data_IF_145394338091
#
_entry.id   IF_145394338091
#
_cell.length_a   1.000
_cell.length_b   1.000
_cell.length_c   1.000
_cell.angle_alpha   90.00
_cell.angle_beta   90.00
_cell.angle_gamma   90.00
#
_symmetry.space_group_name_H-M   'P 1'
#
loop_
_entity.id
_entity.type
_entity.pdbx_description
1 polymer ?
#
# COMPACT_ATOMS: atom_id res chain seq x y z
N UNK A 1 14.14 -19.14 30.44
CA UNK A 1 14.03 -18.68 29.21
C UNK A 1 14.37 -19.52 27.93
N UNK A 2 13.08 -19.51 27.22
CA UNK A 2 13.03 -20.18 25.87
C UNK A 2 13.35 -19.56 24.88
N UNK A 3 14.94 -20.13 24.27
CA UNK A 3 15.13 -20.22 23.26
C UNK A 3 14.40 -20.40 22.18
N UNK A 4 13.28 -19.24 21.56
CA UNK A 4 13.00 -19.65 20.76
C UNK A 4 13.50 -20.34 19.22
N UNK A 5 14.59 -22.11 18.93
CA UNK A 5 14.88 -22.11 17.91
C UNK A 5 13.99 -21.24 16.73
N UNK A 6 15.59 -21.24 15.49
CA UNK A 6 15.08 -20.05 14.08
C UNK A 6 13.82 -21.27 13.22
N UNK A 7 13.06 -20.81 12.88
CA UNK A 7 12.28 -21.44 11.42
C UNK A 7 13.40 -22.27 10.72
N UNK A 8 14.08 -23.97 11.22
CA UNK A 8 14.53 -24.54 10.25
C UNK A 8 14.12 -25.30 9.71
N UNK A 9 13.05 -24.89 8.43
CA UNK A 9 12.14 -26.03 7.80
C UNK A 9 11.42 -25.15 6.52
N UNK A 10 12.29 -24.05 6.15
CA UNK A 10 12.49 -23.79 4.95
C UNK A 10 13.12 -25.28 3.87
N UNK A 11 12.31 -25.36 3.23
CA UNK A 11 12.26 -26.41 2.20
C UNK A 11 13.75 -25.84 1.26
N UNK A 12 14.14 -26.62 0.64
CA UNK A 12 15.37 -26.50 -0.32
C UNK A 12 14.82 -25.81 -1.47
N UNK A 13 13.51 -25.55 -1.92
CA UNK A 13 13.05 -25.34 -3.24
C UNK A 13 12.51 -23.76 -3.00
N UNK A 14 12.10 -23.63 -1.24
CA UNK A 14 11.68 -22.36 -0.85
C UNK A 14 12.84 -21.52 -0.71
N UNK A 15 13.48 -21.52 -0.14
CA UNK A 15 14.79 -21.30 0.24
C UNK A 15 15.32 -20.32 -1.23
N UNK A 16 15.74 -21.85 -2.45
CA UNK A 16 16.22 -21.12 -3.59
C UNK A 16 15.11 -19.73 -4.36
N UNK A 17 13.58 -20.19 -4.51
CA UNK A 17 12.76 -19.11 -4.51
C UNK A 17 12.86 -17.86 -4.22
N UNK A 18 13.38 -17.83 -2.87
CA UNK A 18 13.82 -16.72 -2.12
C UNK A 18 14.97 -15.92 -2.64
N UNK A 19 16.16 -16.36 -2.65
CA UNK A 19 17.02 -15.66 -3.40
C UNK A 19 16.83 -15.95 -4.63
N UNK A 20 16.33 -16.35 -5.55
CA UNK A 20 16.14 -15.50 -6.83
C UNK A 20 14.88 -14.47 -6.86
N UNK A 21 14.38 -14.26 -5.87
CA UNK A 21 13.12 -13.43 -5.73
C UNK A 21 14.29 -12.01 -5.43
N UNK A 22 14.93 -12.57 -4.22
CA UNK A 22 16.15 -11.06 -3.58
C UNK A 22 16.93 -10.69 -4.79
N UNK A 23 17.40 -11.05 -5.25
CA UNK A 23 18.20 -11.16 -6.90
C UNK A 23 17.67 -10.46 -7.88
N UNK A 24 16.43 -10.74 -7.84
CA UNK A 24 15.42 -9.78 -9.34
C UNK A 24 15.33 -8.71 -9.04
N UNK A 25 14.83 -9.11 -7.28
CA UNK A 25 15.08 -7.21 -6.80
C UNK A 25 16.15 -6.14 -6.31
N UNK A 26 17.40 -6.74 -6.54
CA UNK A 26 18.39 -6.16 -5.97
C UNK A 26 18.83 -5.68 -7.74
N UNK A 27 18.53 -6.54 -8.59
CA UNK A 27 18.89 -6.14 -9.77
C UNK A 27 17.54 -4.70 -10.71
N UNK A 28 16.77 -4.22 -9.73
CA UNK A 28 15.48 -3.05 -9.61
C UNK A 28 14.46 -3.87 -10.28
N UNK A 29 14.00 -4.99 -9.96
CA UNK A 29 12.54 -5.33 -10.30
C UNK A 29 11.76 -5.08 -9.33
N UNK A 30 11.09 -3.59 -9.62
CA UNK A 30 10.04 -3.24 -8.68
C UNK A 30 9.07 -4.51 -8.28
N UNK A 31 8.22 -5.26 -9.27
CA UNK A 31 7.61 -6.12 -8.45
C UNK A 31 8.02 -7.40 -7.77
N UNK A 32 9.49 -7.78 -7.96
CA UNK A 32 10.14 -8.33 -7.04
C UNK A 32 10.12 -7.70 -5.45
N UNK A 33 10.96 -6.46 -5.66
CA UNK A 33 10.73 -5.93 -4.49
C UNK A 33 9.65 -5.51 -3.58
N UNK A 34 8.35 -5.40 -4.43
CA UNK A 34 7.31 -5.57 -3.61
C UNK A 34 6.89 -6.89 -3.22
N UNK A 35 7.16 -7.69 -3.61
CA UNK A 35 6.74 -9.10 -2.88
C UNK A 35 7.96 -9.14 -1.61
N UNK A 36 8.83 -8.95 -1.80
CA UNK A 36 9.38 -8.70 -0.93
C UNK A 36 9.15 -8.21 0.82
N UNK A 37 8.75 -7.11 0.18
CA UNK A 37 8.17 -6.23 1.21
C UNK A 37 6.87 -6.83 1.74
N UNK A 38 6.08 -7.90 0.80
CA UNK A 38 4.45 -8.23 2.08
C UNK A 38 5.50 -9.52 2.58
N UNK A 39 6.47 -9.93 1.70
CA UNK A 39 6.98 -11.62 2.55
C UNK A 39 7.47 -10.89 4.23
N UNK A 40 8.43 -9.51 4.05
CA UNK A 40 8.85 -9.45 5.45
C UNK A 40 7.27 -8.78 6.54
N UNK A 41 6.39 -8.10 6.14
CA UNK A 41 5.29 -7.85 6.52
C UNK A 41 4.65 -8.85 7.27
N UNK A 42 4.51 -10.38 6.68
CA UNK A 42 3.74 -11.47 6.74
C UNK A 42 4.27 -12.48 7.52
N UNK A 43 5.76 -12.25 7.73
CA UNK A 43 7.25 -13.35 8.79
C UNK A 43 7.07 -14.69 7.36
N UNK A 44 6.66 -14.40 5.94
CA UNK A 44 6.44 -16.11 4.84
C UNK A 44 8.32 -16.32 4.23
N UNK A 45 8.11 -17.13 3.84
CA UNK A 45 9.10 -17.88 3.05
C UNK A 45 10.39 -17.73 4.18
N UNK A 46 10.24 -18.25 5.53
CA UNK A 46 11.61 -18.15 6.19
C UNK A 46 11.96 -16.99 7.15
N UNK A 47 10.93 -15.61 6.57
CA UNK A 47 11.54 -14.48 6.54
C UNK A 47 10.69 -14.28 8.09
N UNK A 48 11.69 -13.19 9.06
CA UNK A 48 10.52 -12.60 10.16
C UNK A 48 10.36 -11.67 9.71
N UNK A 49 9.01 -11.55 10.73
CA UNK A 49 8.17 -10.25 10.24
C UNK A 49 9.13 -9.18 10.86
N UNK A 50 9.24 -8.23 10.12
CA UNK A 50 9.54 -6.77 10.13
C UNK A 50 9.45 -5.56 9.17
N UNK A 51 8.67 -4.85 9.84
CA UNK A 51 8.21 -3.58 9.07
C UNK A 51 9.22 -2.49 8.60
N UNK A 52 10.10 -2.72 9.04
CA UNK A 52 11.20 -2.10 8.86
C UNK A 52 11.81 -2.33 7.58
N UNK A 53 12.15 -3.83 7.50
CA UNK A 53 12.49 -4.29 6.03
C UNK A 53 11.23 -4.29 4.98
N UNK A 54 10.19 -4.48 5.26
CA UNK A 54 8.85 -4.77 4.38
C UNK A 54 8.99 -2.85 3.65
N UNK A 55 9.16 -1.71 4.56
CA UNK A 55 9.34 -0.33 3.83
C UNK A 55 10.53 0.04 3.28
N UNK A 56 11.56 -0.83 3.49
CA UNK A 56 12.85 -0.43 2.63
C UNK A 56 12.92 -1.37 1.29
N UNK A 57 12.00 -2.29 1.41
CA UNK A 57 11.81 -3.18 0.27
C UNK A 57 10.73 -2.73 -0.75
N UNK A 58 9.76 -1.98 0.09
CA UNK A 58 8.40 -0.75 -0.67
C UNK A 58 9.14 0.27 -1.17
N UNK A 59 10.23 0.82 -0.65
CA UNK A 59 10.93 2.03 -0.77
C UNK A 59 11.37 1.70 -2.42
N UNK A 60 12.32 0.79 -2.36
CA UNK A 60 13.04 0.06 -3.57
C UNK A 60 11.91 0.08 -4.87
N UNK A 61 10.65 -0.87 -4.73
CA UNK A 61 9.86 -0.98 -5.55
C UNK A 61 9.17 0.21 -5.98
N UNK A 62 8.96 1.18 -5.05
CA UNK A 62 8.37 2.80 -5.57
C UNK A 62 9.51 3.64 -6.15
N UNK A 63 10.21 3.19 -5.80
CA UNK A 63 11.88 3.73 -6.10
C UNK A 63 12.16 2.65 -8.36
N UNK A 64 11.64 1.50 -8.36
CA UNK A 64 11.53 1.53 -9.40
C UNK A 64 10.52 1.80 -10.02
N UNK A 65 9.92 2.66 -10.19
CA UNK A 65 8.26 2.79 -10.61
C UNK A 65 6.95 2.53 -10.63
N UNK A 66 7.13 0.96 -9.78
CA UNK A 66 5.95 0.19 -9.15
C UNK A 66 4.93 0.79 -8.56
N UNK A 67 3.30 0.86 -9.19
CA UNK A 67 2.42 1.31 -8.60
C UNK A 67 2.47 0.63 -7.14
N UNK A 68 2.41 -0.45 -7.13
CA UNK A 68 1.77 -1.37 -5.65
C UNK A 68 2.98 -0.84 -4.68
N UNK A 69 4.09 -0.70 -5.22
CA UNK A 69 5.39 -0.17 -4.24
C UNK A 69 4.97 1.12 -3.99
N UNK A 70 4.64 1.78 -4.72
CA UNK A 70 4.30 3.27 -4.67
C UNK A 70 3.21 2.90 -3.29
N UNK A 71 1.99 2.39 -3.60
CA UNK A 71 0.73 2.74 -2.92
C UNK A 71 1.23 1.61 -1.52
N UNK A 72 2.02 1.09 -1.40
CA UNK A 72 2.47 0.23 -0.03
C UNK A 72 3.56 0.80 0.95
N UNK A 73 4.27 1.56 0.14
CA UNK A 73 4.91 2.93 0.82
C UNK A 73 3.98 3.81 1.42
N UNK A 74 3.17 4.67 0.60
CA UNK A 74 2.09 5.37 1.19
C UNK A 74 1.22 4.70 2.95
N UNK A 75 0.82 3.58 2.36
CA UNK A 75 -0.08 2.51 3.58
C UNK A 75 1.18 2.74 4.87
N UNK A 76 2.81 2.53 4.26
CA UNK A 76 3.54 2.47 6.01
C UNK A 76 3.42 4.12 6.27
N UNK A 77 3.54 4.89 5.51
CA UNK A 77 3.40 6.28 6.03
C UNK A 77 2.26 6.64 6.88
N UNK A 78 0.83 6.13 6.23
CA UNK A 78 -0.08 6.64 7.12
C UNK A 78 -0.39 5.73 8.36
N UNK A 79 -0.02 4.43 8.29
CA UNK A 79 0.17 4.04 9.66
C UNK A 79 1.49 3.43 10.68
N UNK A 80 2.75 4.12 9.95
CA UNK A 80 3.84 4.10 10.96
C UNK A 80 4.62 2.97 10.81
N UNK A 81 4.35 1.97 9.34
CA UNK A 81 4.66 0.74 9.38
C UNK A 81 6.55 0.77 8.71
N UNK A 82 7.11 0.59 10.07
CA UNK A 82 8.39 0.45 9.86
C UNK A 82 9.16 1.91 9.58
N UNK A 83 8.45 2.99 9.44
CA UNK A 83 8.92 4.38 9.33
C UNK A 83 8.04 5.37 10.14
N UNK A 84 8.85 6.87 10.15
CA UNK A 84 7.80 7.38 11.30
C UNK A 84 5.93 7.77 10.36
N UNK A 85 5.16 8.03 11.08
CA UNK A 85 3.98 8.19 10.31
C UNK A 85 3.92 9.90 9.50
N UNK A 86 3.75 9.74 8.67
CA UNK A 86 3.39 10.90 7.57
C UNK A 86 2.16 11.01 7.05
N UNK A 87 0.68 11.28 7.12
CA UNK A 87 -0.29 11.60 6.21
C UNK A 87 0.43 12.31 4.93
N UNK A 88 0.84 13.37 5.22
CA UNK A 88 1.71 14.42 3.92
C UNK A 88 1.81 13.05 3.17
N UNK A 89 3.12 12.16 3.54
CA UNK A 89 4.09 11.56 2.42
C UNK A 89 3.40 10.46 2.33
N UNK A 90 2.37 9.48 2.84
CA UNK A 90 1.35 8.77 2.69
C UNK A 90 0.39 9.35 1.10
N UNK A 91 -0.27 10.31 1.45
CA UNK A 91 -1.17 11.25 0.39
C UNK A 91 0.01 11.47 -1.11
N UNK A 92 1.35 11.64 -0.84
CA UNK A 92 2.18 11.92 -2.01
C UNK A 92 2.47 10.61 -2.52
N UNK A 93 2.53 9.47 -2.23
CA UNK A 93 3.00 7.94 -2.77
C UNK A 93 1.29 7.48 -3.34
N UNK A 94 0.24 7.74 -2.67
CA UNK A 94 -1.10 7.27 -3.19
C UNK A 94 -1.12 8.13 -4.60
N UNK A 95 -0.69 9.18 -4.66
CA UNK A 95 -1.25 9.68 -6.18
C UNK A 95 -0.24 9.36 -7.19
N UNK A 96 0.81 9.13 -6.70
CA UNK A 96 1.74 8.56 -7.85
C UNK A 96 1.06 6.86 -8.03
N UNK A 97 0.65 6.36 -7.56
CA UNK A 97 0.66 5.09 -7.37
C UNK A 97 -1.01 5.00 -8.16
N UNK A 98 -1.66 6.04 -7.89
CA UNK A 98 -3.29 6.38 -8.69
C UNK A 98 -2.80 6.90 -10.25
N UNK A 99 -2.17 7.89 -10.31
CA UNK A 99 -1.41 8.13 -11.72
C UNK A 99 -0.85 6.85 -12.80
N UNK A 100 -0.90 5.85 -12.14
CA UNK A 100 -0.71 5.08 -13.00
C UNK A 100 -1.84 3.71 -13.07
N UNK A 101 -2.96 4.37 -12.48
CA UNK A 101 -4.31 3.64 -12.66
C UNK A 101 -4.50 2.29 -11.37
N UNK A 102 -3.64 2.58 -10.65
CA UNK A 102 -3.78 1.79 -9.69
C UNK A 102 -5.09 1.92 -8.66
N UNK A 103 -6.18 0.99 -8.73
CA UNK A 103 -7.86 1.15 -8.24
C UNK A 103 -7.57 1.05 -6.56
N UNK A 104 -6.32 1.01 -6.10
CA UNK A 104 -6.54 0.75 -4.19
C UNK A 104 -5.98 2.11 -4.19
N UNK A 105 -5.29 2.18 -5.12
CA UNK A 105 -4.26 3.99 -4.76
C UNK A 105 -5.49 4.55 -5.14
N UNK A 106 -6.23 5.04 -5.94
CA UNK A 106 -7.47 6.22 -6.19
C UNK A 106 -8.41 5.66 -4.93
N UNK A 107 -8.61 4.54 -4.43
CA UNK A 107 -9.43 4.31 -3.24
C UNK A 107 -8.77 5.49 -2.12
N UNK A 108 -7.78 4.88 -1.94
CA UNK A 108 -6.49 5.35 -0.42
C UNK A 108 -6.50 7.06 -0.43
N UNK A 109 -6.34 7.46 -1.56
CA UNK A 109 -6.19 8.90 -1.82
C UNK A 109 -7.64 9.81 -2.01
N UNK A 110 -8.77 8.97 -2.32
CA UNK A 110 -10.39 9.54 -2.00
C UNK A 110 -10.29 9.76 -0.54
N UNK A 111 -9.62 8.88 0.53
CA UNK A 111 -9.74 8.77 1.52
C UNK A 111 -8.90 10.11 2.12
N UNK A 112 -8.18 9.95 1.72
CA UNK A 112 -6.94 11.34 2.25
C UNK A 112 -7.93 12.78 1.88
N UNK A 113 -8.32 12.75 0.71
CA UNK A 113 -9.10 13.95 0.85
C UNK A 113 -10.65 14.02 1.64
N UNK A 114 -11.35 12.80 1.70
CA UNK A 114 -12.25 13.19 2.41
C UNK A 114 -12.35 13.59 3.91
N UNK A 115 -11.12 12.67 4.52
CA UNK A 115 -10.84 13.12 6.15
C UNK A 115 -9.30 14.33 6.00
N UNK A 116 -8.93 14.62 4.97
CA UNK A 116 -7.80 15.45 5.48
C UNK A 116 -6.48 15.28 5.45
N UNK A 117 -6.69 14.09 5.60
CA UNK A 117 -5.09 13.13 5.83
C UNK A 117 -3.75 13.94 4.77
N UNK A 118 -2.72 14.44 5.63
CA UNK A 118 -1.58 15.28 4.64
C UNK A 118 -1.86 16.13 3.44
N UNK A 119 -3.48 16.28 2.87
CA UNK A 119 -3.92 17.58 2.20
C UNK A 119 -4.98 17.89 2.62
N UNK A 120 -5.49 18.92 2.07
CA UNK A 120 -6.70 19.68 2.16
C UNK A 120 -7.82 19.27 1.91
N UNK A 121 -9.25 18.92 3.14
CA UNK A 121 -10.24 18.50 2.82
C UNK A 121 -10.81 18.74 1.81
N UNK A 122 -11.10 17.56 1.00
CA UNK A 122 -11.96 18.23 -0.16
C UNK A 122 -12.88 17.07 -0.83
N UNK A 123 -14.45 17.25 -0.59
CA UNK A 123 -15.23 15.92 -0.62
C UNK A 123 -15.50 15.80 -2.15
N UNK A 124 -15.70 16.77 -2.74
CA UNK A 124 -15.82 16.26 -4.02
C UNK A 124 -14.72 15.93 -4.98
N UNK A 125 -13.65 15.94 -4.53
CA UNK A 125 -12.25 15.29 -5.23
C UNK A 125 -12.10 14.29 -4.23
N UNK A 126 -12.94 14.21 -3.14
CA UNK A 126 -12.98 12.40 -2.88
C UNK A 126 -13.99 11.71 -3.39
N UNK A 127 -14.63 12.35 -3.40
CA UNK A 127 -15.55 11.24 -4.78
C UNK A 127 -15.55 10.95 -6.18
N UNK A 128 -14.66 12.26 -7.08
CA UNK A 128 -14.01 12.52 -8.11
C UNK A 128 -13.12 10.48 -8.06
N UNK A 129 -12.36 10.47 -6.85
CA UNK A 129 -11.27 9.67 -7.09
C UNK A 129 -11.85 8.10 -6.59
N UNK A 130 -13.18 8.66 -5.41
CA UNK A 130 -14.06 7.16 -5.62
C UNK A 130 -14.60 6.16 -6.77
N UNK A 131 -15.08 7.30 -7.46
CA UNK A 131 -15.60 6.82 -8.45
C UNK A 131 -14.39 6.59 -9.57
N UNK A 132 -13.25 6.84 -10.10
CA UNK A 132 -11.99 6.58 -10.57
C UNK A 132 -11.77 5.24 -9.88
N UNK A 133 -11.68 5.24 -8.57
CA UNK A 133 -11.58 3.85 -8.20
C UNK A 133 -12.43 2.43 -8.79
N UNK A 134 -13.82 2.64 -8.40
CA UNK A 134 -14.77 1.99 -9.33
C UNK A 134 -14.13 1.30 -10.78
N UNK A 135 -14.56 2.57 -11.36
CA UNK A 135 -13.93 2.89 -13.07
C UNK A 135 -12.68 1.56 -13.39
N UNK A 136 -11.69 1.48 -12.35
CA UNK A 136 -10.65 0.52 -12.13
C UNK A 136 -11.04 -0.65 -11.74
N UNK A 137 -12.06 -1.11 -11.44
CA UNK A 137 -12.39 -2.13 -10.82
C UNK A 137 -12.26 -2.19 -8.88
N UNK A 138 -12.07 -1.29 -8.29
CA UNK A 138 -12.75 -1.38 -7.34
C UNK A 138 -13.65 -0.45 -6.07
N UNK A 139 -14.69 -1.98 -6.24
CA UNK A 139 -15.61 -1.94 -6.19
C UNK A 139 -16.12 -1.56 -4.67
N UNK A 140 -15.46 -1.81 -3.66
CA UNK A 140 -15.65 -1.23 -2.18
C UNK A 140 -15.81 0.17 -2.34
N UNK A 141 -15.12 0.52 -2.75
CA UNK A 141 -15.07 2.38 -3.40
C UNK A 141 -16.54 3.07 -3.55
N UNK A 142 -17.62 2.46 -4.20
CA UNK A 142 -18.97 2.42 -4.16
C UNK A 142 -20.09 3.19 -2.97
N UNK A 143 -19.95 1.91 -1.70
CA UNK A 143 -20.34 2.27 -0.77
C UNK A 143 -19.98 3.59 -0.19
N UNK A 144 -18.29 4.00 -0.37
CA UNK A 144 -18.60 5.76 -0.24
C UNK A 144 -18.96 6.62 -0.75
N UNK A 145 -19.36 6.45 -2.12
CA UNK A 145 -20.35 6.85 -3.19
C UNK A 145 -21.59 7.27 -2.61
N UNK A 146 -21.78 6.49 -2.43
CA UNK A 146 -23.32 6.09 -1.85
C UNK A 146 -23.43 6.71 -0.75
N UNK A 147 -22.37 6.68 0.32
CA UNK A 147 -22.75 7.53 1.85
C UNK A 147 -22.47 8.71 1.61
N UNK A 148 -21.75 9.49 0.77
CA UNK A 148 -21.57 10.60 0.64
C UNK A 148 -22.29 10.98 0.02
N UNK A 149 -22.72 10.96 -0.93
CA UNK A 149 -24.40 11.13 -1.96
C UNK A 149 -25.78 11.48 -1.31
N UNK A 150 -25.79 10.39 -0.04
CA UNK A 150 -27.18 10.38 0.82
C UNK A 150 -26.82 11.32 2.07
N UNK A 151 -25.61 11.57 2.22
CA UNK A 151 -25.50 12.99 3.48
C UNK A 151 -25.91 14.69 2.60
N UNK A 152 -25.64 14.28 1.33
CA UNK A 152 -25.44 15.95 0.54
C UNK A 152 -27.03 15.71 0.20
N UNK A 153 -27.95 14.79 0.28
CA UNK A 153 -29.21 14.53 -0.37
C UNK A 153 -29.80 16.17 0.54
N UNK A 154 -30.86 16.03 -0.32
CA UNK A 154 -31.61 16.95 0.23
C UNK A 154 -32.55 16.98 1.47
N UNK A 155 -31.98 17.71 2.64
CA UNK A 155 -32.62 17.49 4.16
C UNK A 155 -34.13 18.07 3.21
N UNK A 156 -35.03 17.24 3.48
CA UNK A 156 -36.73 16.88 3.22
C UNK A 156 -37.49 18.15 4.99
N UNK A 157 -37.48 19.16 4.50
CA UNK A 157 -37.75 20.09 5.35
C UNK A 157 -39.03 19.91 6.21
#
# INVERSE_FOLDING_TARGET
MSERKPAADARPEQAEALLRLVAAAERGNGSAACRLGDMYLEGLGGLRYSPRQAFRWYARSAMAGDAHGQNNVGACYEHGLGCKQSYASAARYYRLAAGQDLSTAAMNLGYCYLHGHGIARHEELALRWFKTAVELGEERAAAEIERLQSQNGPRSS
#
